data_IF_329140714487
#
_entry.id   IF_329140714487
#
_cell.length_a   1.000
_cell.length_b   1.000
_cell.length_c   1.000
_cell.angle_alpha   90.00
_cell.angle_beta   90.00
_cell.angle_gamma   90.00
#
_symmetry.space_group_name_H-M   'P 1'
#
loop_
_entity.id
_entity.type
_entity.pdbx_description
1 polymer ?
#
# COMPACT_ATOMS: atom_id res chain seq x y z
N UNK A 1 -9.51 -9.32 5.53
CA UNK A 1 -8.10 -9.02 5.43
C UNK A 1 -8.39 -8.90 3.62
N UNK A 2 -8.33 -10.04 3.02
CA UNK A 2 -7.99 -10.29 1.24
C UNK A 2 -8.76 -8.34 0.43
N UNK A 3 -10.37 -8.52 1.42
CA UNK A 3 -10.96 -7.77 0.62
C UNK A 3 -10.42 -5.89 0.99
N UNK A 4 -9.84 -5.80 2.10
CA UNK A 4 -9.54 -4.79 2.65
C UNK A 4 -7.87 -4.59 1.50
N UNK A 5 -7.03 -5.54 2.06
CA UNK A 5 -5.84 -5.69 1.32
C UNK A 5 -6.39 -5.11 -0.50
N UNK A 6 -6.76 -5.81 -1.22
CA UNK A 6 -7.04 -5.13 -2.60
C UNK A 6 -7.77 -4.00 -2.67
N UNK A 7 -8.51 -3.36 -1.81
CA UNK A 7 -9.27 -2.30 -1.49
C UNK A 7 -7.91 -0.82 -1.55
N UNK A 8 -6.95 -1.47 -0.48
CA UNK A 8 -6.05 -0.35 -0.15
C UNK A 8 -4.48 -0.34 -1.41
N UNK A 9 -4.45 -1.48 -2.28
CA UNK A 9 -3.56 -1.86 -3.79
C UNK A 9 -4.86 -0.46 -4.69
N UNK A 10 -6.31 -0.94 -5.09
CA UNK A 10 -7.14 -0.07 -5.61
C UNK A 10 -6.98 1.19 -5.32
N UNK A 11 -6.80 1.60 -4.36
CA UNK A 11 -6.47 3.21 -3.67
C UNK A 11 -4.99 3.59 -4.12
N UNK A 12 -4.06 2.94 -3.50
CA UNK A 12 -2.57 3.15 -3.98
C UNK A 12 -2.23 3.14 -5.55
N UNK A 13 -3.13 2.50 -5.64
CA UNK A 13 -2.56 2.88 -7.91
C UNK A 13 -3.37 4.03 -8.48
N UNK A 14 -4.57 4.41 -7.48
CA UNK A 14 -5.41 5.41 -8.18
C UNK A 14 -4.32 7.04 -7.77
N UNK A 15 -4.03 6.54 -6.65
CA UNK A 15 -3.13 7.99 -5.91
C UNK A 15 -2.07 8.51 -6.81
N UNK A 16 -1.28 7.24 -7.27
CA UNK A 16 0.05 7.55 -7.68
C UNK A 16 -0.11 6.99 -9.10
N UNK A 17 -1.45 7.14 -9.93
CA UNK A 17 -1.71 7.01 -11.11
C UNK A 17 -1.06 5.66 -12.12
N UNK A 18 -1.25 4.11 -11.15
CA UNK A 18 -0.46 2.96 -11.60
C UNK A 18 -1.84 2.18 -12.12
N UNK A 19 -1.14 1.41 -12.89
CA UNK A 19 -2.27 -0.07 -12.81
C UNK A 19 -2.40 -0.88 -12.12
N UNK A 20 -3.39 -1.60 -11.38
CA UNK A 20 -3.62 -2.43 -10.12
C UNK A 20 -2.33 -3.27 -10.03
N UNK A 21 -2.36 -4.01 -11.20
CA UNK A 21 -0.81 -4.93 -11.27
C UNK A 21 0.32 -4.57 -10.97
N UNK A 22 0.30 -3.07 -11.37
CA UNK A 22 2.18 -2.49 -11.02
C UNK A 22 1.73 -2.03 -9.61
N UNK A 23 0.75 -1.33 -8.91
CA UNK A 23 0.71 -0.90 -7.49
C UNK A 23 1.00 -2.20 -6.82
N UNK A 24 0.28 -3.55 -7.09
CA UNK A 24 0.27 -4.47 -5.71
C UNK A 24 2.10 -5.10 -5.83
N UNK A 25 2.28 -4.74 -7.47
CA UNK A 25 3.95 -5.61 -7.57
C UNK A 25 4.53 -4.51 -6.86
N UNK A 26 4.89 -3.51 -6.91
CA UNK A 26 5.43 -2.29 -6.32
C UNK A 26 5.40 -2.78 -4.72
N UNK A 27 4.21 -2.78 -3.57
CA UNK A 27 3.94 -2.77 -2.81
C UNK A 27 4.02 -4.15 -2.50
N UNK A 28 4.42 -5.07 -3.25
CA UNK A 28 4.88 -6.57 -2.61
C UNK A 28 6.67 -6.74 -2.61
N UNK A 29 7.20 -6.00 -3.47
CA UNK A 29 8.66 -5.82 -3.71
C UNK A 29 9.38 -5.42 -2.43
N UNK A 30 8.55 -4.17 -1.62
CA UNK A 30 9.26 -3.41 -1.20
C UNK A 30 8.27 -3.85 -0.03
N UNK A 31 8.22 -4.95 0.53
CA UNK A 31 7.57 -5.22 1.74
C UNK A 31 5.99 -4.90 2.27
N UNK A 32 5.62 -4.11 1.32
CA UNK A 32 4.00 -3.57 1.91
C UNK A 32 2.86 -4.32 1.72
N UNK A 33 2.64 -5.31 2.07
CA UNK A 33 1.57 -6.63 1.88
C UNK A 33 2.14 -6.90 3.69
N UNK A 34 3.15 -7.03 3.61
CA UNK A 34 4.25 -7.29 5.15
C UNK A 34 3.71 -6.65 6.25
N UNK A 35 3.60 -5.08 5.28
CA UNK A 35 3.57 -4.52 6.95
C UNK A 35 1.94 -4.08 6.82
N UNK A 36 0.93 -4.47 5.98
CA UNK A 36 -0.25 -4.51 5.89
C UNK A 36 -0.67 -5.12 6.41
N UNK A 37 -0.49 -6.78 6.58
CA UNK A 37 -0.54 -7.26 7.71
C UNK A 37 -0.61 -7.46 8.56
N UNK A 38 0.84 -6.95 9.30
CA UNK A 38 1.48 -6.37 10.83
C UNK A 38 0.48 -5.54 11.32
N UNK A 39 -0.06 -4.76 10.85
CA UNK A 39 -0.07 -3.75 11.43
C UNK A 39 -1.73 -3.11 10.80
N UNK A 40 -2.16 -4.39 10.48
CA UNK A 40 -4.18 -4.25 9.81
C UNK A 40 -4.87 -3.75 11.09
N UNK A 41 -4.80 -4.42 12.48
CA UNK A 41 -5.23 -3.61 13.55
C UNK A 41 -5.61 -2.13 13.15
N UNK A 42 -4.25 -1.68 13.34
CA UNK A 42 -4.99 -0.38 13.30
C UNK A 42 -4.74 0.40 11.72
N UNK A 43 -4.06 -0.11 10.73
CA UNK A 43 -4.58 0.31 9.63
C UNK A 43 -5.90 0.55 8.81
N UNK A 44 -6.96 -0.84 9.28
CA UNK A 44 -8.38 -0.49 8.93
C UNK A 44 -8.74 0.27 9.29
N UNK A 45 -8.19 1.09 10.88
CA UNK A 45 -9.29 2.14 11.45
C UNK A 45 -9.05 3.36 11.07
N UNK A 46 -8.08 3.67 9.56
CA UNK A 46 -7.60 5.13 9.58
C UNK A 46 -8.45 5.17 8.09
N UNK A 47 -8.03 6.22 7.88
CA UNK A 47 -8.68 6.53 6.54
C UNK A 47 -7.87 6.08 5.76
N UNK A 48 -8.11 5.48 3.98
CA UNK A 48 -7.90 4.97 2.93
C UNK A 48 -6.83 6.07 2.56
N UNK A 49 -6.57 7.12 2.61
CA UNK A 49 -5.66 8.06 1.81
C UNK A 49 -4.59 8.50 3.15
N UNK A 50 -4.72 8.31 4.53
CA UNK A 50 -3.98 8.16 5.25
C UNK A 50 -2.79 7.02 5.12
N UNK A 51 -3.65 6.12 5.23
CA UNK A 51 -3.13 4.41 4.94
C UNK A 51 -2.08 4.35 3.32
N UNK A 52 -2.76 4.93 2.48
CA UNK A 52 -1.53 4.90 1.17
C UNK A 52 -0.78 6.05 1.40
N UNK A 53 -0.85 7.02 1.88
CA UNK A 53 0.45 7.64 2.34
C UNK A 53 1.44 7.09 2.96
N UNK A 54 1.50 6.92 3.70
CA UNK A 54 2.13 5.87 5.13
C UNK A 54 2.34 4.47 3.99
N UNK A 55 1.88 3.91 3.74
CA UNK A 55 2.52 2.77 2.68
C UNK A 55 3.39 3.17 2.41
N UNK A 56 3.14 4.57 1.12
CA UNK A 56 3.88 4.96 0.06
C UNK A 56 5.46 5.15 0.62
N UNK A 57 5.14 5.66 1.94
CA UNK A 57 6.73 6.14 2.87
C UNK A 57 7.14 5.01 3.28
N UNK A 58 6.54 4.20 3.39
CA UNK A 58 7.44 2.43 4.21
C UNK A 58 7.98 2.19 2.87
N UNK A 59 7.19 1.98 1.66
CA UNK A 59 8.02 1.45 0.84
C UNK A 59 8.92 2.40 -0.02
N UNK A 60 9.02 3.12 0.51
CA UNK A 60 10.15 4.22 -0.34
C UNK A 60 11.16 4.03 0.38
N UNK A 61 11.16 3.87 1.81
CA UNK A 61 12.67 3.53 3.25
C UNK A 61 12.47 2.22 2.57
N UNK A 62 12.51 1.33 2.26
CA UNK A 62 12.64 0.04 1.77
C UNK A 62 13.25 -0.29 0.44
N UNK A 63 13.43 1.25 -0.23
CA UNK A 63 14.53 1.49 -1.47
C UNK A 63 13.39 1.23 -2.59
N UNK A 64 12.24 1.31 -2.82
CA UNK A 64 11.38 1.68 -3.65
C UNK A 64 11.41 3.35 -3.83
N UNK A 65 11.20 3.55 -5.02
CA UNK A 65 11.10 4.69 -5.55
C UNK A 65 10.00 5.10 -6.85
N UNK A 66 9.09 5.78 -6.51
CA UNK A 66 7.18 5.99 -7.00
C UNK A 66 7.82 6.63 -8.24
N UNK A 67 8.81 8.32 -7.42
CA UNK A 67 9.14 9.00 -8.96
C UNK A 67 10.54 9.23 -9.18
#
# INVERSE_FOLDING_TARGET
>A
MVEYTVALVNEFAQTFNLSDSQAYRYISRFNGIEMIERHYDIMHTLDFQETVNSLAIFCNRQGGALL
#
